data_IF_559893823069
#
_entry.id   IF_559893823069
#
_cell.length_a   1.000
_cell.length_b   1.000
_cell.length_c   1.000
_cell.angle_alpha   90.00
_cell.angle_beta   90.00
_cell.angle_gamma   90.00
#
_symmetry.space_group_name_H-M   'P 1'
#
loop_
_entity.id
_entity.type
_entity.pdbx_description
1 polymer ?
#
# COMPACT_ATOMS: atom_id res chain seq x y z
N UNK A 1 -3.01 -0.57 -6.86
CA UNK A 1 -0.99 -1.12 -7.31
C UNK A 1 -0.88 -2.15 -6.50
N UNK A 2 -0.78 -1.86 -4.78
CA UNK A 2 -0.24 -3.48 -4.01
C UNK A 2 -1.11 -4.18 -4.52
N UNK A 3 -2.43 -5.00 -4.70
CA UNK A 3 -2.82 -6.36 -5.34
C UNK A 3 -1.96 -6.41 -6.74
N UNK A 4 -1.64 -6.19 -7.66
CA UNK A 4 -0.73 -5.96 -8.68
C UNK A 4 0.82 -6.68 -8.45
N UNK A 5 1.30 -5.58 -7.58
CA UNK A 5 2.38 -5.53 -7.27
C UNK A 5 3.05 -7.52 -6.12
N UNK A 6 1.74 -7.65 -5.62
CA UNK A 6 1.62 -8.91 -4.69
C UNK A 6 1.68 -9.96 -5.61
N UNK A 7 0.88 -10.05 -6.76
CA UNK A 7 0.79 -11.00 -7.50
C UNK A 7 1.55 -11.41 -8.40
N UNK A 8 2.66 -10.50 -8.74
CA UNK A 8 3.71 -10.53 -9.23
C UNK A 8 4.89 -10.68 -8.26
N UNK A 9 4.97 -11.47 -7.24
CA UNK A 9 5.94 -11.48 -6.73
C UNK A 9 5.79 -13.00 -6.05
N UNK A 10 4.48 -13.33 -6.39
CA UNK A 10 3.52 -14.87 -6.56
C UNK A 10 3.43 -15.08 -4.88
N UNK A 11 3.40 -14.08 -4.19
CA UNK A 11 2.86 -14.27 -2.47
C UNK A 11 0.81 -14.38 -2.46
N UNK A 12 0.18 -14.60 -1.34
CA UNK A 12 -0.85 -15.04 -1.28
C UNK A 12 -1.35 -13.23 0.12
N UNK A 13 -2.21 -13.51 -0.24
CA UNK A 13 -2.44 -12.01 0.69
C UNK A 13 -2.42 -12.55 2.29
N UNK A 14 -2.48 -13.46 2.45
CA UNK A 14 -2.18 -14.06 3.95
C UNK A 14 -0.79 -14.09 4.41
N UNK A 15 -0.13 -14.28 3.22
CA UNK A 15 1.15 -14.27 3.84
C UNK A 15 2.04 -12.39 3.41
N UNK A 16 1.09 -12.26 3.02
CA UNK A 16 1.69 -10.21 2.65
C UNK A 16 1.17 -9.78 4.31
N UNK A 17 -0.02 -10.61 4.78
CA UNK A 17 -0.47 -10.00 6.09
C UNK A 17 0.81 -9.92 6.93
N UNK A 18 1.19 -11.83 7.13
CA UNK A 18 2.39 -12.42 7.88
C UNK A 18 3.48 -11.15 8.09
N UNK A 19 4.01 -10.40 6.61
CA UNK A 19 4.82 -9.70 6.76
C UNK A 19 5.16 -8.41 7.16
N UNK A 20 3.80 -7.89 7.32
CA UNK A 20 3.53 -6.60 7.96
C UNK A 20 3.36 -6.66 9.41
N UNK A 21 2.92 -7.79 9.76
CA UNK A 21 1.92 -8.04 10.89
C UNK A 21 0.40 -7.35 11.17
N UNK A 22 -0.10 -8.28 10.32
CA UNK A 22 -1.48 -7.20 10.18
C UNK A 22 -2.60 -8.74 10.13
N UNK A 23 -4.17 -8.56 10.00
CA UNK A 23 -4.87 -9.88 9.35
C UNK A 23 -4.80 -9.97 7.73
N UNK A 24 -5.31 -11.02 7.46
CA UNK A 24 -5.50 -11.06 5.88
C UNK A 24 -6.61 -10.77 5.26
N UNK A 25 -7.53 -10.10 6.23
CA UNK A 25 -9.00 -9.34 6.08
C UNK A 25 -8.57 -8.00 5.91
N UNK A 26 -7.37 -7.45 6.65
CA UNK A 26 -6.97 -6.19 6.37
C UNK A 26 -6.40 -5.94 5.19
N UNK A 27 -5.60 -6.78 4.15
CA UNK A 27 -4.89 -6.83 3.27
C UNK A 27 -6.23 -6.45 2.15
N UNK A 28 -7.47 -7.49 2.46
CA UNK A 28 -8.04 -7.78 1.48
C UNK A 28 -8.98 -6.26 1.47
N UNK A 29 -9.06 -5.67 2.65
CA UNK A 29 -9.34 -3.99 2.36
C UNK A 29 -8.58 -3.04 1.59
N UNK A 30 -7.38 -3.27 1.81
CA UNK A 30 -6.38 -2.68 1.06
C UNK A 30 -6.29 -2.81 -0.28
N UNK A 31 -6.58 -4.03 -0.66
CA UNK A 31 -6.39 -4.54 -2.22
C UNK A 31 -7.75 -3.84 -2.45
N UNK A 32 -9.43 -3.74 -2.01
CA UNK A 32 -10.28 -3.89 -2.85
C UNK A 32 -11.49 -2.36 -2.76
N UNK A 33 -10.84 -2.40 -1.42
CA UNK A 33 -12.34 -1.40 -0.96
C UNK A 33 -11.63 0.72 -1.27
N UNK A 34 -12.30 1.06 -1.38
CA UNK A 34 -12.37 2.62 -2.09
C UNK A 34 -11.33 2.79 -1.01
N UNK A 35 -11.75 2.67 0.20
CA UNK A 35 -10.91 3.58 1.54
C UNK A 35 -10.51 2.95 2.12
N UNK A 36 -9.19 2.79 2.93
CA UNK A 36 -8.67 2.21 3.87
C UNK A 36 -7.80 2.80 5.21
N UNK A 37 -8.15 3.00 6.14
CA UNK A 37 -7.33 4.27 7.02
C UNK A 37 -5.81 3.33 7.22
N UNK A 38 -4.73 4.14 7.02
CA UNK A 38 -3.75 3.37 6.90
C UNK A 38 -2.83 4.80 7.60
N UNK A 39 -1.81 4.04 8.52
CA UNK A 39 -1.01 4.53 8.93
C UNK A 39 0.61 5.02 8.20
N UNK A 40 1.29 5.35 8.75
CA UNK A 40 2.69 5.78 7.83
C UNK A 40 3.74 4.66 7.95
N UNK A 41 3.34 4.04 9.42
CA UNK A 41 4.14 2.48 9.61
C UNK A 41 3.84 1.39 8.69
N UNK A 42 2.20 1.48 8.22
CA UNK A 42 1.37 -0.01 7.33
C UNK A 42 2.46 0.62 5.95
N UNK A 43 2.47 2.07 5.98
CA UNK A 43 3.00 2.50 4.85
C UNK A 43 4.74 2.03 4.57
N UNK A 44 5.40 2.17 5.21
CA UNK A 44 6.58 1.87 5.36
C UNK A 44 6.72 0.14 5.43
N UNK A 45 5.74 -0.40 6.13
CA UNK A 45 5.99 -1.98 6.25
C UNK A 45 5.35 -2.35 4.52
N UNK A 46 4.34 -2.05 3.97
CA UNK A 46 3.82 -2.32 2.92
C UNK A 46 5.03 -2.13 1.94
N UNK A 47 5.80 -0.87 1.86
CA UNK A 47 6.79 -0.94 0.92
C UNK A 47 8.02 -1.21 0.97
N UNK A 48 8.33 -1.77 1.84
CA UNK A 48 9.45 -2.66 2.20
C UNK A 48 9.04 -4.03 1.58
N UNK A 49 7.45 -4.63 2.15
CA UNK A 49 7.32 -6.14 1.91
C UNK A 49 7.03 -6.08 0.54
N UNK A 50 6.73 -5.24 -0.34
CA UNK A 50 6.37 -5.38 -1.70
C UNK A 50 7.50 -5.24 -2.71
N UNK A 51 8.53 -4.02 -2.26
CA UNK A 51 9.96 -4.00 -2.97
C UNK A 51 9.27 -2.24 -3.60
N UNK A 52 8.77 -1.46 -3.28
CA UNK A 52 7.80 -0.53 -4.05
C UNK A 52 8.56 0.92 -2.80
N UNK A 53 8.58 2.32 -3.54
CA UNK A 53 8.86 3.22 -3.22
C UNK A 53 7.92 3.56 -2.08
N UNK A 54 8.32 3.95 -1.09
CA UNK A 54 7.45 4.54 0.26
C UNK A 54 6.11 6.35 -0.49
N UNK A 55 6.79 6.79 -0.85
CA UNK A 55 6.30 7.72 -1.68
C UNK A 55 4.86 7.11 -2.67
N UNK A 56 5.16 6.03 -3.19
CA UNK A 56 4.37 5.60 -4.71
C UNK A 56 3.27 5.02 -4.09
N UNK A 57 3.52 3.73 -2.80
CA UNK A 57 2.22 3.67 -1.75
C UNK A 57 1.60 4.82 -1.08
N UNK A 58 2.36 5.76 -0.12
CA UNK A 58 1.54 7.17 -0.22
C UNK A 58 0.59 7.51 -1.30
N UNK A 59 1.13 8.08 -2.30
CA UNK A 59 0.39 8.27 -3.39
C UNK A 59 -0.80 7.32 -3.59
N UNK A 60 -0.76 5.98 -3.85
CA UNK A 60 -1.99 4.99 -3.72
C UNK A 60 -2.89 5.00 -2.43
N UNK A 61 -2.27 5.84 -1.76
CA UNK A 61 -3.62 5.58 -0.46
C UNK A 61 -4.47 6.84 -0.71
N UNK A 62 -3.79 7.88 -0.97
CA UNK A 62 -4.16 9.52 -1.05
C UNK A 62 -4.96 9.36 -1.71
N UNK A 63 -5.21 8.96 -3.25
CA UNK A 63 -5.60 8.85 -4.51
C UNK A 63 -6.81 8.17 -4.40
N UNK A 64 -6.64 7.31 -3.13
CA UNK A 64 -7.92 6.38 -2.75
C UNK A 64 -8.61 7.16 -2.10
N UNK A 65 -8.34 8.44 -1.23
CA UNK A 65 -8.86 9.13 -0.62
C UNK A 65 -10.21 9.74 -1.16
N UNK A 66 -10.11 10.40 -2.73
CA UNK A 66 -10.93 11.03 -3.56
C UNK A 66 -11.35 12.46 -3.20
N UNK A 67 -10.45 12.93 -2.33
CA UNK A 67 -10.57 14.49 -1.33
C UNK A 67 -9.57 15.20 -1.49
N UNK A 68 -8.26 14.38 -2.25
CA UNK A 68 -7.17 15.06 -2.00
C UNK A 68 -6.39 14.81 -3.04
N UNK A 69 -6.35 15.46 -4.12
CA UNK A 69 -5.21 15.89 -5.12
C UNK A 69 -4.34 16.18 -4.58
N UNK A 70 -3.45 15.46 -4.50
CA UNK A 70 -2.03 16.01 -4.13
C UNK A 70 -0.95 16.13 -4.84
N UNK A 71 -0.75 16.95 -5.83
CA UNK A 71 0.52 16.64 -6.70
C UNK A 71 1.99 17.26 -5.51
N UNK A 72 2.76 15.99 -5.77
CA UNK A 72 3.96 15.97 -5.44
C UNK A 72 4.69 16.84 -6.19
N UNK A 73 5.61 18.19 -6.39
CA UNK A 73 6.42 18.72 -6.73
C UNK A 73 7.75 18.74 -6.43
N UNK A 74 8.50 17.72 -6.76
CA UNK A 74 9.97 17.31 -6.09
C UNK A 74 10.76 16.37 -6.77
N UNK A 75 11.34 16.85 -7.66
CA UNK A 75 12.13 15.82 -8.05
C UNK A 75 13.58 15.58 -6.72
N UNK A 76 13.21 14.43 -5.80
CA UNK A 76 14.13 13.66 -4.62
C UNK A 76 15.41 13.14 -5.53
N UNK A 77 16.50 13.87 -5.41
CA UNK A 77 17.63 13.41 -5.44
C UNK A 77 18.11 11.86 -5.48
#
# INVERSE_FOLDING_TARGET
>A
MIRRKRLKMHITQNELAEMIGVTQAYISKIENDKFVNVTLIEIIKISKALQLKELEVCKYFLEKHNDIYVEFEGELS
#
